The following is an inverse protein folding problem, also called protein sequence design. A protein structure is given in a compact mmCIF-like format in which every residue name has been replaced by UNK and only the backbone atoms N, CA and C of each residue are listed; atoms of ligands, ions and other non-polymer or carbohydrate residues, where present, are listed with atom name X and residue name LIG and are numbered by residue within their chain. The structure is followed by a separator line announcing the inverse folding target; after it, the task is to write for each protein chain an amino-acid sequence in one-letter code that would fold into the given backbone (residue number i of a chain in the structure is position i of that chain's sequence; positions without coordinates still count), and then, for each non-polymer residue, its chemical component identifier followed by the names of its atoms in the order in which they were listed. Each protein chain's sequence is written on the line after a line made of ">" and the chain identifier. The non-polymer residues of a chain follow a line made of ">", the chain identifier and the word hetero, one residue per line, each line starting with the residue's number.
data_IF_026350956270
#
_entry.id   IF_026350956270
#
_cell.length_a   1.000
_cell.length_b   1.000
_cell.length_c   1.000
_cell.angle_alpha   90.00
_cell.angle_beta   90.00
_cell.angle_gamma   90.00
#
_symmetry.space_group_name_H-M   'P 1'
#
loop_
_entity.id
_entity.type
_entity.pdbx_description
1 polymer ?
#
# COMPACT_ATOMS: atom_id res chain seq x y z
N UNK A 1 -10.42 -19.60 37.02
CA UNK A 1 -9.28 -19.15 36.22
C UNK A 1 -8.66 -20.39 34.71
N UNK A 2 -9.64 -20.34 33.78
CA UNK A 2 -10.07 -20.52 32.43
C UNK A 2 -10.24 -19.97 31.32
N UNK A 3 -11.18 -18.12 31.77
CA UNK A 3 -11.40 -17.49 31.27
C UNK A 3 -10.54 -16.77 30.23
N UNK A 4 -9.34 -16.71 30.74
CA UNK A 4 -8.26 -15.83 30.41
C UNK A 4 -8.03 -15.79 29.19
N UNK A 5 -7.13 -17.17 29.29
CA UNK A 5 -6.57 -18.02 27.87
C UNK A 5 -7.39 -18.27 26.34
N UNK A 6 -8.88 -18.64 26.79
CA UNK A 6 -9.45 -18.62 25.53
C UNK A 6 -9.71 -16.98 24.40
N UNK A 7 -9.49 -15.94 25.89
CA UNK A 7 -9.69 -14.67 25.51
C UNK A 7 -8.74 -14.34 24.51
N UNK A 8 -7.04 -14.44 24.83
CA UNK A 8 -6.16 -14.53 24.10
C UNK A 8 -5.91 -15.25 23.03
N UNK A 9 -6.54 -16.64 22.88
CA UNK A 9 -6.23 -17.48 21.80
C UNK A 9 -7.44 -16.99 20.72
N UNK A 10 -8.42 -16.27 21.27
CA UNK A 10 -9.60 -15.65 20.31
C UNK A 10 -9.01 -14.50 19.58
N UNK A 11 -8.01 -13.88 20.10
CA UNK A 11 -7.29 -12.32 19.87
C UNK A 11 -6.19 -12.88 18.76
N UNK A 12 -5.06 -13.86 19.23
CA UNK A 12 -4.57 -14.41 17.98
C UNK A 12 -4.56 -14.80 16.98
N UNK A 13 -6.12 -15.71 17.04
CA UNK A 13 -6.18 -16.07 16.05
C UNK A 13 -7.06 -15.20 14.96
N UNK A 14 -7.85 -14.16 15.85
CA UNK A 14 -8.26 -13.18 14.87
C UNK A 14 -7.24 -12.22 14.08
N UNK A 15 -6.15 -11.87 15.30
CA UNK A 15 -4.92 -11.33 14.63
C UNK A 15 -4.40 -11.84 13.29
N UNK A 16 -4.02 -13.04 13.25
CA UNK A 16 -3.55 -13.85 12.44
C UNK A 16 -4.36 -14.27 10.98
N UNK A 17 -5.42 -14.39 11.15
CA UNK A 17 -6.41 -14.24 10.22
C UNK A 17 -7.00 -13.07 9.16
N UNK A 18 -7.04 -12.19 10.57
CA UNK A 18 -7.05 -10.62 9.52
C UNK A 18 -5.70 -10.15 8.97
N UNK A 19 -4.56 -10.62 9.48
CA UNK A 19 -3.30 -10.49 8.82
C UNK A 19 -3.06 -10.54 7.47
N UNK A 20 -3.06 -12.29 7.50
CA UNK A 20 -3.18 -13.19 6.15
C UNK A 20 -4.29 -12.54 5.11
N UNK A 21 -5.44 -12.15 5.79
CA UNK A 21 -6.83 -12.25 4.62
C UNK A 21 -6.40 -10.77 4.16
N UNK A 22 -5.91 -9.98 4.54
CA UNK A 22 -5.76 -8.17 4.35
C UNK A 22 -4.51 -8.37 3.50
N UNK A 23 -3.27 -9.24 3.38
CA UNK A 23 -2.34 -9.28 3.13
C UNK A 23 -2.76 -9.73 1.69
N UNK A 24 -3.49 -11.40 1.58
CA UNK A 24 -4.14 -11.49 0.47
C UNK A 24 -4.74 -10.68 -0.74
N UNK A 25 -5.80 -9.99 0.19
CA UNK A 25 -6.58 -9.06 -0.53
C UNK A 25 -5.87 -7.86 -0.93
N UNK A 26 -4.79 -7.39 -0.19
CA UNK A 26 -3.72 -6.19 -0.66
C UNK A 26 -2.67 -6.86 -1.77
N UNK A 27 -2.37 -8.19 -1.79
CA UNK A 27 -1.76 -9.06 -3.16
C UNK A 27 -2.65 -8.79 -4.12
N UNK A 28 -4.00 -9.22 -4.03
CA UNK A 28 -5.06 -9.43 -4.91
C UNK A 28 -5.50 -7.84 -5.93
N UNK A 29 -5.89 -7.30 -4.90
CA UNK A 29 -5.68 -5.98 -5.42
C UNK A 29 -5.27 -5.32 -6.16
N UNK A 30 -3.54 -5.69 -5.71
CA UNK A 30 -2.78 -4.94 -6.28
C UNK A 30 -2.33 -5.37 -7.93
N UNK A 31 -2.63 -6.62 -8.18
CA UNK A 31 -2.33 -7.41 -9.19
C UNK A 31 -3.63 -6.97 -10.09
N UNK A 32 -4.78 -6.67 -9.89
CA UNK A 32 -6.21 -5.90 -10.57
C UNK A 32 -5.35 -4.96 -11.06
N UNK A 33 -5.14 -3.41 -9.78
CA UNK A 33 -4.77 -2.60 -10.42
C UNK A 33 -3.56 -2.29 -11.51
N UNK A 34 -2.78 -3.14 -11.25
CA UNK A 34 -1.43 -3.39 -12.21
C UNK A 34 -1.98 -3.28 -13.43
N UNK A 35 -3.05 -4.13 -13.86
CA UNK A 35 -3.47 -4.81 -15.04
C UNK A 35 -4.42 -3.75 -15.55
N UNK A 36 -5.36 -3.39 -14.71
CA UNK A 36 -6.20 -2.06 -15.25
C UNK A 36 -4.70 -0.83 -15.81
N UNK A 37 -3.88 -0.93 -14.59
CA UNK A 37 -2.80 0.38 -15.16
C UNK A 37 -2.17 0.34 -16.64
N UNK A 38 -1.86 -1.33 -16.73
CA UNK A 38 -0.95 -1.37 -18.17
C UNK A 38 -1.93 -1.54 -19.29
N UNK A 39 -3.68 -1.64 -19.32
CA UNK A 39 -4.53 -1.49 -19.80
C UNK A 39 -4.69 -0.59 -20.03
N UNK A 40 -4.73 0.58 -18.99
CA UNK A 40 -4.85 1.95 -18.95
C UNK A 40 -3.73 3.21 -20.39
N UNK A 41 -2.61 2.64 -19.68
CA UNK A 41 -1.12 2.92 -20.46
C UNK A 41 -1.01 2.37 -22.25
N UNK A 42 -1.80 1.01 -22.91
CA UNK A 42 -1.74 0.72 -24.22
C UNK A 42 -3.44 1.23 -24.14
N UNK A 43 -3.92 1.69 -23.94
CA UNK A 43 -5.49 2.28 -24.95
C UNK A 43 -5.37 3.44 -24.61
N UNK A 44 -4.49 4.26 -23.69
CA UNK A 44 -3.84 6.02 -23.27
C UNK A 44 -5.39 6.46 -23.06
N UNK A 45 -6.24 5.68 -21.91
CA UNK A 45 -7.47 5.97 -21.97
C UNK A 45 -7.20 6.32 -19.86
N UNK A 46 -7.21 7.75 -19.47
CA UNK A 46 -7.20 8.38 -18.37
C UNK A 46 -7.65 7.69 -17.23
N UNK A 47 -9.19 7.21 -17.66
CA UNK A 47 -10.17 6.80 -16.53
C UNK A 47 -9.40 5.28 -15.92
N UNK A 48 -8.65 4.37 -16.63
CA UNK A 48 -8.21 3.15 -16.02
C UNK A 48 -6.70 3.66 -15.31
N UNK A 49 -6.29 4.48 -15.80
CA UNK A 49 -5.44 4.93 -14.97
C UNK A 49 -5.31 5.58 -13.46
N UNK A 50 -6.68 6.21 -13.59
CA UNK A 50 -6.75 6.87 -12.04
C UNK A 50 -7.05 5.94 -11.07
N UNK A 51 -7.81 5.17 -11.29
CA UNK A 51 -8.12 3.72 -10.50
C UNK A 51 -6.58 3.78 -9.99
N UNK A 52 -5.64 3.01 -10.53
CA UNK A 52 -4.57 2.68 -10.23
C UNK A 52 -3.76 3.84 -9.48
N UNK A 53 -3.89 4.82 -9.56
CA UNK A 53 -3.38 5.97 -9.03
C UNK A 53 -3.92 6.27 -7.80
N UNK A 54 -5.46 6.26 -7.33
CA UNK A 54 -5.96 6.65 -6.21
C UNK A 54 -5.33 5.19 -5.19
N UNK A 55 -5.56 4.29 -5.82
CA UNK A 55 -5.15 2.67 -5.17
C UNK A 55 -3.29 3.46 -4.46
N UNK A 56 -2.43 3.76 -5.16
CA UNK A 56 -1.07 4.12 -4.91
C UNK A 56 -1.38 5.19 -4.19
N UNK A 57 -1.98 6.35 -3.69
CA UNK A 57 -2.13 7.29 -2.71
C UNK A 57 -2.58 6.72 -1.61
N UNK A 58 -3.48 5.75 -1.62
CA UNK A 58 -3.62 5.32 -0.33
C UNK A 58 -2.87 4.37 0.27
N UNK A 59 -2.01 3.71 -0.54
CA UNK A 59 -1.01 2.70 -0.31
C UNK A 59 -0.10 3.76 0.55
N UNK A 60 0.57 4.64 -0.24
CA UNK A 60 1.58 5.38 0.39
C UNK A 60 1.10 6.49 1.80
N UNK A 61 -0.73 6.41 2.07
CA UNK A 61 -1.01 6.45 2.94
C UNK A 61 -0.68 6.24 4.10
N UNK A 62 -1.26 4.34 4.16
CA UNK A 62 -0.99 3.19 4.96
C UNK A 62 0.18 2.87 5.72
N UNK A 63 1.36 3.09 4.08
CA UNK A 63 2.77 3.01 4.52
C UNK A 63 3.24 4.00 4.94
N UNK A 64 2.78 5.40 4.97
CA UNK A 64 3.05 6.27 5.70
C UNK A 64 2.69 6.13 7.24
N UNK A 65 1.77 5.79 8.01
CA UNK A 65 1.00 5.71 9.15
C UNK A 65 1.82 4.31 9.57
N UNK A 66 2.17 2.82 9.22
CA UNK A 66 2.82 2.01 9.07
C UNK A 66 4.36 2.64 9.71
N UNK A 67 5.02 3.80 8.93
CA UNK A 67 6.09 4.56 9.32
C UNK A 67 6.12 4.64 10.44
N UNK A 68 5.52 5.64 10.81
CA UNK A 68 5.21 6.58 12.19
C UNK A 68 4.82 5.43 13.20
N UNK A 69 4.24 4.47 13.26
CA UNK A 69 4.05 3.50 14.52
C UNK A 69 5.20 2.96 14.21
N UNK A 70 6.04 2.18 13.31
CA UNK A 70 7.14 1.52 13.64
C UNK A 70 8.65 2.47 14.28
N UNK A 71 8.38 3.80 13.90
CA UNK A 71 9.73 4.76 14.26
C UNK A 71 9.13 4.98 15.98
N UNK A 72 7.81 4.81 16.56
CA UNK A 72 7.16 4.96 17.79
C UNK A 72 7.72 3.88 18.81
N UNK A 73 7.63 2.67 17.70
CA UNK A 73 8.24 1.08 18.59
C UNK A 73 9.72 1.06 18.58
N UNK A 74 10.72 1.79 17.38
CA UNK A 74 11.81 2.00 17.51
C UNK A 74 12.83 2.58 18.40
N UNK A 75 11.73 3.46 18.92
CA UNK A 75 12.23 4.13 20.19
C UNK A 75 11.37 3.20 21.49
N UNK A 76 11.62 2.39 21.52
CA UNK A 76 11.04 1.41 22.59
C UNK A 76 11.92 -0.13 22.60
N UNK A 77 12.48 -0.03 21.42
CA UNK A 77 13.66 -0.56 21.06
C UNK A 77 13.93 -2.08 19.76
N UNK A 78 13.02 -1.62 18.95
CA UNK A 78 13.23 -2.26 17.95
C UNK A 78 14.68 -2.13 17.24
N UNK A 79 14.65 -2.60 15.89
CA UNK A 79 16.07 -3.00 15.05
C UNK A 79 15.92 -1.72 14.15
N UNK A 80 17.11 -1.33 14.12
CA UNK A 80 17.58 0.26 13.22
C UNK A 80 17.86 -0.37 11.64
N UNK A 81 17.89 -1.40 11.40
CA UNK A 81 17.78 -1.52 9.89
C UNK A 81 16.44 -2.00 9.13
N UNK A 82 15.30 -2.57 9.91
CA UNK A 82 14.01 -2.78 9.62
C UNK A 82 13.67 -1.46 9.22
N UNK A 83 13.39 -0.56 10.27
CA UNK A 83 12.90 1.13 10.06
C UNK A 83 13.40 1.05 8.83
N UNK A 84 15.00 1.23 8.44
CA UNK A 84 16.31 1.92 7.50
C UNK A 84 14.93 0.76 6.10
N UNK A 85 15.32 0.00 6.04
CA UNK A 85 14.41 -0.71 5.28
C UNK A 85 13.24 -0.09 4.66
N UNK A 86 11.82 -0.02 5.64
CA UNK A 86 10.57 0.39 5.37
C UNK A 86 10.56 1.82 4.60
N UNK A 87 12.02 3.02 5.38
CA UNK A 87 11.87 4.33 4.62
C UNK A 87 12.41 4.50 3.03
N UNK A 88 12.94 3.05 2.86
CA UNK A 88 13.75 3.09 1.45
C UNK A 88 12.85 2.61 0.78
N UNK A 89 12.16 1.70 0.82
CA UNK A 89 10.74 1.22 0.09
C UNK A 89 9.77 2.32 0.22
N UNK A 90 9.45 3.39 1.09
CA UNK A 90 8.54 4.71 0.67
C UNK A 90 9.08 5.29 -0.28
N UNK A 91 10.27 5.70 0.03
CA UNK A 91 10.70 6.47 -1.27
C UNK A 91 10.31 6.23 -2.43
N UNK A 92 10.94 4.86 -2.97
CA UNK A 92 11.24 4.06 -4.30
C UNK A 92 9.24 3.97 -4.45
N UNK A 93 8.29 4.09 -3.80
CA UNK A 93 6.68 3.80 -4.22
C UNK A 93 6.28 5.35 -4.38
N UNK A 94 6.71 6.03 -3.46
CA UNK A 94 6.88 7.77 -4.04
C UNK A 94 7.07 7.89 -4.96
N UNK A 95 8.34 7.94 -5.39
CA UNK A 95 9.17 8.47 -6.71
C UNK A 95 7.88 7.27 -7.72
N UNK A 96 7.74 6.23 -7.98
CA UNK A 96 7.14 5.59 -8.29
C UNK A 96 5.49 6.59 -9.18
N UNK A 97 5.03 6.85 -7.82
CA UNK A 97 3.91 7.25 -7.78
C UNK A 97 3.50 8.71 -8.47
N UNK A 98 4.62 9.46 -8.44
CA UNK A 98 5.08 10.23 -9.22
C UNK A 98 4.91 10.48 -10.89
N UNK A 99 5.80 9.42 -11.28
CA UNK A 99 6.71 9.15 -12.57
C UNK A 99 4.80 8.96 -12.71
N UNK A 100 4.06 7.74 -12.87
CA UNK A 100 2.40 7.55 -12.80
C UNK A 100 1.77 8.85 -13.50
N UNK A 101 1.47 9.35 -12.26
CA UNK A 101 0.57 10.46 -11.95
C UNK A 101 0.86 11.56 -12.98
N UNK A 102 2.42 12.09 -13.47
CA UNK A 102 2.62 12.93 -14.04
C UNK A 102 2.43 12.13 -15.54
N UNK A 103 2.89 11.13 -16.02
CA UNK A 103 2.15 10.53 -18.03
C UNK A 103 0.45 10.49 -17.67
N UNK A 104 -0.23 10.77 -16.14
CA UNK A 104 -1.61 10.50 -16.60
C UNK A 104 -1.88 11.89 -16.46
N UNK A 105 -1.42 12.80 -16.23
CA UNK A 105 -1.67 14.14 -16.42
C UNK A 105 -1.50 14.27 -18.19
N UNK A 106 -0.23 14.00 -18.28
CA UNK A 106 0.30 14.19 -19.84
C UNK A 106 -1.02 13.51 -20.63
N UNK A 107 -1.51 12.12 -20.38
CA UNK A 107 -2.64 11.44 -20.99
C UNK A 107 -3.47 12.65 -21.17
N UNK A 108 -4.08 12.86 -19.93
CA UNK A 108 -5.12 13.51 -19.89
C UNK A 108 -5.55 14.99 -20.79
N UNK A 109 -3.97 15.72 -20.05
CA UNK A 109 -4.14 16.97 -21.12
C UNK A 109 -4.02 16.92 -22.80
N UNK A 110 -3.71 16.08 -23.24
CA UNK A 110 -3.29 15.63 -24.61
C UNK A 110 -4.60 15.36 -25.40
N UNK A 111 -5.41 14.88 -24.50
CA UNK A 111 -7.24 14.84 -24.98
C UNK A 111 -8.36 16.12 -24.29
N UNK A 112 -7.90 16.85 -24.59
CA UNK A 112 -8.09 18.01 -24.33
C UNK A 112 -7.88 19.38 -25.09
N UNK A 113 -6.86 18.88 -25.98
CA UNK A 113 -5.95 19.74 -27.23
C UNK A 113 -6.75 19.29 -28.49
#
# INVERSE_FOLDING_TARGET
>A
MYTKNRIFDCWIFTSEFLENSVLELGLFAGLLFTICFIFGCHTNTPTYMLSFILFQIVNLATSSISLILTIMLHVMGYHLIDTFILIFFMVLQSYYTIVIYNHYQNLREGIIS
#
